data_IF_617780719427
#
_entry.id   IF_617780719427
#
_cell.length_a   1.000
_cell.length_b   1.000
_cell.length_c   1.000
_cell.angle_alpha   90.00
_cell.angle_beta   90.00
_cell.angle_gamma   90.00
#
_symmetry.space_group_name_H-M   'P 1'
#
loop_
_entity.id
_entity.type
_entity.pdbx_description
1 polymer ?
#
# COMPACT_ATOMS: atom_id res chain seq x y z
N UNK A 1 21.08 -59.29 -42.64
CA UNK A 1 20.01 -60.06 -41.70
C UNK A 1 20.05 -59.41 -40.32
N UNK A 2 19.15 -58.16 -40.12
CA UNK A 2 17.92 -59.11 -39.19
C UNK A 2 17.63 -59.14 -37.86
N UNK A 3 16.87 -58.66 -37.29
CA UNK A 3 15.68 -57.89 -36.69
C UNK A 3 16.10 -56.27 -37.00
N UNK A 4 16.49 -55.41 -36.06
CA UNK A 4 15.73 -55.28 -34.28
C UNK A 4 14.82 -53.98 -34.29
N UNK A 5 14.41 -54.36 -33.30
CA UNK A 5 14.14 -53.07 -32.10
C UNK A 5 14.47 -52.92 -30.55
N UNK A 6 14.63 -51.08 -30.19
CA UNK A 6 15.01 -50.53 -29.07
C UNK A 6 14.32 -49.34 -28.77
N UNK A 7 12.80 -49.93 -28.69
CA UNK A 7 12.11 -48.17 -28.41
C UNK A 7 12.05 -47.75 -27.26
N UNK A 8 13.12 -47.27 -26.65
CA UNK A 8 13.84 -46.30 -25.33
C UNK A 8 14.16 -45.55 -25.28
N UNK A 9 14.81 -44.42 -26.15
CA UNK A 9 15.06 -43.48 -26.03
C UNK A 9 14.52 -42.15 -26.53
N UNK A 10 12.94 -41.91 -25.78
CA UNK A 10 12.44 -41.09 -26.15
C UNK A 10 11.63 -40.40 -25.02
N UNK A 11 11.93 -41.55 -23.56
CA UNK A 11 11.32 -41.06 -22.35
C UNK A 11 12.73 -39.89 -21.47
N UNK A 12 13.58 -39.81 -21.71
CA UNK A 12 14.99 -38.90 -21.25
C UNK A 12 14.89 -37.49 -21.34
N UNK A 13 14.67 -37.22 -22.45
CA UNK A 13 14.36 -35.44 -22.18
C UNK A 13 13.55 -34.97 -22.16
N UNK A 14 12.14 -35.20 -21.31
CA UNK A 14 11.14 -34.94 -20.92
C UNK A 14 11.54 -34.08 -19.44
N UNK A 15 12.80 -34.37 -18.79
CA UNK A 15 12.96 -34.32 -17.36
C UNK A 15 13.94 -33.11 -17.23
N UNK A 16 14.81 -32.60 -18.09
CA UNK A 16 15.14 -31.54 -18.56
C UNK A 16 14.99 -29.83 -18.03
N UNK A 17 13.62 -29.76 -18.56
CA UNK A 17 13.13 -28.59 -18.47
C UNK A 17 12.03 -28.55 -16.86
N UNK A 18 12.55 -29.46 -16.62
CA UNK A 18 11.57 -29.24 -14.58
C UNK A 18 13.13 -28.92 -13.39
N UNK A 19 13.87 -27.94 -14.34
CA UNK A 19 14.87 -27.93 -12.91
C UNK A 19 14.68 -25.98 -12.32
N UNK A 20 14.01 -25.54 -14.02
CA UNK A 20 14.15 -23.80 -14.03
C UNK A 20 13.32 -22.90 -13.03
N UNK A 21 12.77 -23.68 -12.11
CA UNK A 21 11.56 -23.22 -11.26
C UNK A 21 11.61 -23.27 -9.66
N UNK A 22 13.17 -23.65 -9.34
CA UNK A 22 13.53 -23.47 -8.05
C UNK A 22 14.56 -22.62 -7.60
N UNK A 23 14.86 -21.90 -8.62
CA UNK A 23 16.43 -21.02 -8.24
C UNK A 23 15.77 -19.49 -8.01
N UNK A 24 14.95 -19.19 -7.10
CA UNK A 24 13.66 -17.77 -7.31
C UNK A 24 14.05 -17.43 -5.64
N UNK A 25 14.01 -18.27 -4.30
CA UNK A 25 13.77 -17.78 -3.29
C UNK A 25 15.68 -17.17 -2.77
N UNK A 26 15.92 -16.15 -3.32
CA UNK A 26 16.86 -15.68 -2.56
C UNK A 26 16.18 -14.66 -1.81
N UNK A 27 15.83 -15.09 -0.76
CA UNK A 27 15.67 -14.50 0.71
C UNK A 27 16.65 -12.91 0.44
N UNK A 28 16.18 -11.95 -0.41
CA UNK A 28 17.20 -10.68 -0.05
C UNK A 28 16.79 -10.13 1.44
N UNK A 29 17.86 -9.47 2.05
CA UNK A 29 17.27 -9.33 3.54
C UNK A 29 16.43 -8.14 3.23
N UNK A 30 15.63 -8.32 3.57
CA UNK A 30 14.61 -6.70 3.47
C UNK A 30 15.05 -6.15 4.77
N UNK A 31 15.69 -5.16 4.45
CA UNK A 31 16.37 -4.17 5.45
C UNK A 31 14.64 -3.32 5.50
N UNK A 32 13.51 -3.39 5.64
CA UNK A 32 12.38 -3.12 6.29
C UNK A 32 12.70 -1.53 6.79
N UNK A 33 12.93 -0.11 6.28
CA UNK A 33 13.52 0.78 6.59
C UNK A 33 12.90 0.71 8.04
N UNK A 34 13.91 0.70 9.29
CA UNK A 34 14.12 1.04 10.47
C UNK A 34 13.31 2.03 10.54
N UNK A 35 12.10 1.65 11.21
CA UNK A 35 10.67 3.17 11.71
C UNK A 35 11.71 3.53 12.31
N UNK A 36 11.88 5.20 12.26
CA UNK A 36 12.62 6.19 13.31
C UNK A 36 12.29 6.03 14.41
N UNK A 37 13.39 5.54 15.47
CA UNK A 37 13.29 5.30 16.96
C UNK A 37 12.42 6.68 17.31
N UNK A 38 10.72 6.62 17.83
CA UNK A 38 10.24 8.00 17.90
C UNK A 38 11.06 9.06 18.78
N UNK A 39 10.93 9.64 17.55
CA UNK A 39 11.75 11.25 18.02
C UNK A 39 10.29 11.60 18.99
N UNK A 40 11.23 12.65 19.67
CA UNK A 40 9.96 13.82 20.42
C UNK A 40 9.92 14.58 19.63
N UNK A 41 8.76 14.34 18.42
CA UNK A 41 8.20 15.33 17.84
C UNK A 41 6.97 16.48 18.22
N UNK A 42 7.18 17.86 18.16
CA UNK A 42 5.93 18.29 18.52
C UNK A 42 5.12 18.50 17.49
N UNK A 43 3.91 18.20 17.06
CA UNK A 43 3.03 18.21 16.45
C UNK A 43 2.32 20.03 16.50
N UNK A 44 2.72 20.56 15.56
CA UNK A 44 2.08 22.24 14.96
C UNK A 44 1.27 21.85 14.44
N UNK A 45 -0.24 22.78 14.63
CA UNK A 45 -1.20 23.33 13.50
C UNK A 45 -0.92 24.64 13.07
N UNK A 46 -1.02 24.48 11.83
CA UNK A 46 -0.37 25.66 10.68
C UNK A 46 -2.30 25.70 10.49
N UNK A 47 -2.72 26.91 10.58
CA UNK A 47 -3.45 27.39 9.98
C UNK A 47 -3.48 28.06 8.49
N UNK A 48 -3.71 27.43 7.75
CA UNK A 48 -3.34 27.74 6.37
C UNK A 48 -4.62 27.91 5.13
N UNK A 49 -6.12 28.12 5.70
CA UNK A 49 -6.80 28.37 4.90
C UNK A 49 -7.05 29.61 3.71
N UNK A 50 -6.62 30.69 4.48
CA UNK A 50 -6.47 32.08 3.38
C UNK A 50 -5.46 31.35 2.70
N UNK A 51 -4.61 31.76 2.74
CA UNK A 51 -3.23 31.10 1.95
C UNK A 51 -3.70 29.68 0.51
N UNK A 52 -4.44 28.95 1.18
CA UNK A 52 -4.97 27.72 0.11
C UNK A 52 -6.41 28.09 -0.32
N UNK A 53 -6.53 29.29 -0.44
CA UNK A 53 -7.92 30.02 -1.25
C UNK A 53 -9.02 29.73 -0.75
N UNK A 54 -9.33 28.71 0.51
CA UNK A 54 -10.46 28.48 1.21
C UNK A 54 -10.80 29.60 1.72
N UNK A 55 -12.01 30.65 0.98
CA UNK A 55 -13.05 31.90 1.43
C UNK A 55 -14.38 30.89 1.76
N UNK A 56 -14.93 30.37 1.83
CA UNK A 56 -16.01 29.71 2.25
C UNK A 56 -16.35 29.32 4.07
N UNK A 57 -17.22 29.80 4.50
CA UNK A 57 -17.11 29.80 6.08
C UNK A 57 -18.63 28.93 6.26
N UNK A 58 -18.04 27.66 6.07
CA UNK A 58 -19.06 26.33 6.67
C UNK A 58 -19.67 26.58 8.09
N UNK A 59 -20.92 26.93 8.25
CA UNK A 59 -21.91 27.19 9.73
C UNK A 59 -22.98 25.75 9.50
N UNK A 60 -22.64 25.34 10.51
CA UNK A 60 -23.34 24.05 11.07
C UNK A 60 -23.80 24.11 12.23
N UNK A 61 -25.56 24.66 12.29
CA UNK A 61 -26.48 24.81 13.12
C UNK A 61 -26.76 26.43 13.22
N UNK A 62 -28.28 26.77 14.01
CA UNK A 62 -28.61 27.77 14.38
C UNK A 62 -29.09 27.78 15.78
N UNK A 63 -29.12 29.52 16.22
CA UNK A 63 -29.40 28.67 18.09
C UNK A 63 -30.92 28.89 17.75
N UNK A 64 -31.48 28.81 16.66
CA UNK A 64 -33.22 27.83 17.45
C UNK A 64 -33.39 26.62 16.84
N UNK A 65 -32.41 25.81 16.49
CA UNK A 65 -32.21 24.58 15.94
C UNK A 65 -32.26 23.99 17.49
N UNK A 66 -33.16 23.34 17.77
CA UNK A 66 -33.40 22.37 18.49
C UNK A 66 -32.76 20.77 18.55
N UNK A 67 -32.17 20.42 17.93
CA UNK A 67 -31.25 19.64 17.54
C UNK A 67 -30.49 19.76 16.36
N UNK A 68 -29.60 19.04 16.30
CA UNK A 68 -28.42 18.41 15.26
C UNK A 68 -28.46 17.08 14.95
N UNK A 69 -29.36 16.72 13.65
CA UNK A 69 -29.16 15.55 13.40
C UNK A 69 -27.74 14.66 13.01
N UNK A 70 -27.28 15.04 12.36
CA UNK A 70 -25.75 15.08 12.08
C UNK A 70 -24.86 16.28 12.21
N UNK A 71 -23.50 16.12 12.79
CA UNK A 71 -22.66 17.49 12.55
C UNK A 71 -21.20 16.86 11.88
N UNK A 72 -21.49 16.08 10.92
CA UNK A 72 -20.45 16.03 9.72
C UNK A 72 -19.96 17.67 8.71
N UNK A 73 -19.08 17.85 10.16
CA UNK A 73 -18.52 19.22 9.24
C UNK A 73 -17.65 19.22 8.24
N UNK A 74 -17.89 20.09 7.35
CA UNK A 74 -16.41 20.35 5.93
C UNK A 74 -15.31 20.04 6.33
N UNK A 75 -14.26 19.39 5.91
CA UNK A 75 -13.14 18.95 6.37
C UNK A 75 -12.86 17.36 5.87
N UNK A 76 -11.74 17.58 5.78
CA UNK A 76 -10.69 16.53 5.59
C UNK A 76 -9.51 16.09 6.13
N UNK A 77 -8.60 15.43 6.28
CA UNK A 77 -7.54 14.67 6.89
C UNK A 77 -7.17 13.86 6.43
N UNK A 78 -5.67 13.89 5.61
CA UNK A 78 -5.32 13.55 4.61
C UNK A 78 -3.71 13.02 4.97
N UNK A 79 -3.23 11.57 5.06
CA UNK A 79 -2.30 11.22 5.84
C UNK A 79 -1.95 9.87 5.08
N UNK A 80 -0.37 9.58 4.71
CA UNK A 80 0.02 7.87 4.68
C UNK A 80 -0.06 6.99 5.95
N UNK A 81 -0.63 6.54 6.19
CA UNK A 81 -0.37 5.50 7.78
C UNK A 81 -0.08 4.59 7.08
N UNK A 82 -0.18 3.78 6.64
CA UNK A 82 0.66 2.40 5.97
C UNK A 82 2.07 2.55 5.62
N UNK A 83 2.69 3.82 5.07
CA UNK A 83 3.72 3.84 4.61
C UNK A 83 3.78 3.77 3.17
N UNK A 84 2.85 2.92 2.48
CA UNK A 84 3.16 3.27 0.92
C UNK A 84 3.50 3.85 0.11
N UNK A 85 3.47 4.88 0.43
CA UNK A 85 3.86 6.33 -0.45
C UNK A 85 2.45 7.21 -1.13
N UNK A 86 1.17 6.65 -0.60
CA UNK A 86 -0.71 7.03 -1.17
C UNK A 86 -0.68 7.92 0.30
N UNK A 87 -1.77 8.71 -0.15
CA UNK A 87 -2.54 9.30 0.92
C UNK A 87 -3.49 8.70 1.28
N UNK A 88 -4.27 8.28 2.58
CA UNK A 88 -5.15 7.86 3.14
C UNK A 88 -6.11 8.68 3.17
N UNK A 89 -7.47 8.16 3.29
CA UNK A 89 -8.69 9.21 3.61
C UNK A 89 -9.47 8.68 4.93
#
# INVERSE_FOLDING_TARGET
MVRVLAGGVVWLIGAGLISAGLVGCESSPSTSPERPASADWAIHFTQIAEASGLRHRNISGDPKQRFIVESISAGVAVLDVDGDGWFDL
#
